data_IF_562390657038
#
_entry.id   IF_562390657038
#
_cell.length_a   1.000
_cell.length_b   1.000
_cell.length_c   1.000
_cell.angle_alpha   90.00
_cell.angle_beta   90.00
_cell.angle_gamma   90.00
#
_symmetry.space_group_name_H-M   'P 1'
#
loop_
_entity.id
_entity.type
_entity.pdbx_description
1 polymer ?
#
# COMPACT_ATOMS: atom_id res chain seq x y z
N UNK A 1 20.73 15.70 25.26
CA UNK A 1 20.95 15.34 23.85
C UNK A 1 19.92 14.75 23.34
N UNK A 2 19.55 15.27 21.97
CA UNK A 2 18.41 15.09 21.56
C UNK A 2 18.77 13.55 20.04
N UNK A 3 18.09 12.72 20.44
CA UNK A 3 18.29 11.58 19.30
C UNK A 3 17.47 11.98 18.34
N UNK A 4 17.85 12.77 17.32
CA UNK A 4 17.24 12.81 16.10
C UNK A 4 17.22 11.67 15.33
N UNK A 5 15.75 10.94 15.43
CA UNK A 5 15.10 9.98 14.81
C UNK A 5 14.49 10.59 13.96
N UNK A 6 14.69 9.85 12.98
CA UNK A 6 14.01 9.79 11.40
C UNK A 6 12.48 9.45 11.60
N UNK A 7 11.69 10.37 11.64
CA UNK A 7 10.49 9.64 11.39
C UNK A 7 9.67 9.82 10.58
N UNK A 8 9.29 8.59 10.14
CA UNK A 8 8.99 8.07 8.91
C UNK A 8 7.58 8.53 8.76
N UNK A 9 7.12 10.06 8.28
CA UNK A 9 5.62 10.46 8.35
C UNK A 9 4.77 9.41 7.33
N UNK A 10 5.68 8.70 6.02
CA UNK A 10 5.33 8.41 5.20
C UNK A 10 3.95 7.07 4.88
N UNK A 11 2.62 7.43 5.20
CA UNK A 11 1.43 6.60 5.55
C UNK A 11 0.46 6.41 4.23
N UNK A 12 0.11 5.17 3.66
CA UNK A 12 -0.70 4.78 2.70
C UNK A 12 -2.27 4.33 2.98
N UNK A 13 -3.34 4.54 2.94
CA UNK A 13 -4.55 3.79 3.36
C UNK A 13 -4.76 2.75 2.18
N UNK A 14 -5.35 1.66 2.40
CA UNK A 14 -5.64 0.52 1.38
C UNK A 14 -6.94 0.29 1.51
N UNK A 15 -7.84 0.53 0.76
CA UNK A 15 -8.77 0.16 0.88
C UNK A 15 -9.61 -0.57 -0.15
N UNK A 16 -10.74 -2.13 -0.01
CA UNK A 16 -11.46 -2.20 -0.51
C UNK A 16 -12.85 -2.59 -0.38
N UNK A 17 -13.76 -1.64 -1.47
CA UNK A 17 -15.22 -1.11 -0.81
C UNK A 17 -16.29 -2.53 -0.38
N UNK A 18 -16.22 -3.76 -1.63
CA UNK A 18 -16.63 -4.91 -1.50
C UNK A 18 -16.60 -5.65 -0.31
N UNK A 19 -15.25 -5.56 0.50
CA UNK A 19 -15.02 -5.94 1.45
C UNK A 19 -15.32 -5.09 2.88
N UNK A 20 -15.46 -4.12 2.64
CA UNK A 20 -15.70 -2.87 3.52
C UNK A 20 -14.06 -2.64 4.03
N UNK A 21 -12.96 -2.32 3.61
CA UNK A 21 -11.47 -2.72 4.05
C UNK A 21 -11.10 -1.67 4.21
N UNK A 22 -10.43 -1.15 5.35
CA UNK A 22 -10.18 0.68 5.43
C UNK A 22 -8.47 0.03 5.97
N UNK A 23 -7.09 -0.48 5.59
CA UNK A 23 -6.11 -0.80 6.57
C UNK A 23 -4.73 0.61 5.79
N UNK A 24 -4.42 1.28 6.93
CA UNK A 24 -3.26 1.78 7.37
C UNK A 24 -1.69 1.21 7.59
N UNK A 25 -1.61 2.04 7.02
CA UNK A 25 -0.21 0.89 7.14
C UNK A 25 1.13 2.21 6.39
N UNK A 26 2.37 2.38 7.81
CA UNK A 26 3.37 3.31 7.92
C UNK A 26 4.36 2.60 6.76
N UNK A 27 5.16 3.45 5.93
CA UNK A 27 6.03 3.09 5.42
C UNK A 27 7.05 4.22 4.83
N UNK A 28 7.91 3.68 3.66
CA UNK A 28 8.91 4.51 3.65
C UNK A 28 8.71 4.87 1.71
N UNK A 29 8.79 5.87 1.41
CA UNK A 29 9.00 6.13 -0.05
C UNK A 29 9.80 4.97 -0.69
N UNK A 30 10.98 4.88 -0.27
CA UNK A 30 11.55 3.73 -1.02
C UNK A 30 11.64 2.35 -0.93
N UNK A 31 10.16 2.17 -0.44
CA UNK A 31 9.88 0.37 -0.20
C UNK A 31 9.13 -0.01 -1.34
N UNK A 32 9.60 -0.97 -2.21
CA UNK A 32 8.88 -1.16 -3.19
C UNK A 32 7.39 -1.44 -2.62
N UNK A 33 6.18 -1.33 -3.75
CA UNK A 33 5.18 -1.62 -3.39
C UNK A 33 4.38 -3.30 -2.85
N UNK A 34 5.49 -4.37 -3.54
CA UNK A 34 5.11 -5.21 -3.31
C UNK A 34 5.73 -5.68 -1.88
N UNK A 35 6.16 -4.66 -0.90
CA UNK A 35 6.31 -5.42 0.59
C UNK A 35 4.97 -4.62 1.33
N UNK A 36 4.61 -3.24 0.59
CA UNK A 36 3.54 -3.07 0.92
C UNK A 36 2.35 -4.19 1.08
N UNK A 37 2.25 -4.82 -0.13
CA UNK A 37 1.01 -5.93 -0.77
C UNK A 37 1.17 -7.14 0.32
N UNK A 38 2.77 -7.20 0.71
CA UNK A 38 2.76 -8.48 1.51
C UNK A 38 2.00 -8.24 3.00
N UNK A 39 2.33 -6.56 3.18
CA UNK A 39 1.15 -6.21 4.61
C UNK A 39 0.13 -6.65 4.56
N UNK A 40 -0.48 -6.58 4.04
CA UNK A 40 -2.08 -6.27 3.55
C UNK A 40 -2.48 -7.78 3.14
N UNK A 41 -1.63 -8.55 2.63
CA UNK A 41 -2.11 -10.33 2.68
C UNK A 41 -2.44 -10.68 4.07
N UNK A 42 -0.57 -10.17 4.96
CA UNK A 42 -0.36 -10.43 6.15
C UNK A 42 -1.83 -10.13 7.40
N UNK A 43 -2.45 -9.31 7.08
CA UNK A 43 -3.42 -8.53 7.76
C UNK A 43 -4.93 -9.68 7.28
N UNK A 44 -4.90 -9.37 6.08
CA UNK A 44 -5.98 -10.11 5.21
C UNK A 44 -6.01 -11.28 4.51
N UNK A 45 -5.55 -12.76 5.23
CA UNK A 45 -5.35 -13.39 3.90
C UNK A 45 -5.74 -14.61 3.16
N UNK A 46 -7.00 -13.82 3.41
CA UNK A 46 -8.04 -14.61 2.49
C UNK A 46 -8.06 -13.88 1.22
N UNK A 47 -7.41 -12.55 1.09
CA UNK A 47 -7.19 -11.56 0.06
C UNK A 47 -5.62 -12.69 -1.02
N UNK A 48 -5.17 -13.87 -0.49
CA UNK A 48 -3.61 -14.65 -0.97
C UNK A 48 -4.83 -15.41 -2.02
N UNK A 49 -6.40 -15.52 -2.07
CA UNK A 49 -6.83 -16.17 -2.63
C UNK A 49 -7.68 -15.53 -4.08
N UNK A 50 -7.27 -14.41 -4.27
CA UNK A 50 -7.77 -13.77 -5.55
C UNK A 50 -6.69 -12.99 -6.33
N UNK A 51 -7.10 -12.79 -7.40
CA UNK A 51 -6.36 -11.66 -7.97
C UNK A 51 -6.43 -10.49 -7.82
N UNK A 52 -5.20 -9.54 -7.25
CA UNK A 52 -5.87 -8.23 -6.97
C UNK A 52 -4.96 -7.47 -8.12
N UNK A 53 -5.47 -6.57 -7.95
CA UNK A 53 -5.07 -4.88 -8.66
C UNK A 53 -4.81 -3.59 -7.33
N UNK A 54 -4.04 -3.38 -7.59
CA UNK A 54 -3.71 -2.33 -6.50
C UNK A 54 -3.78 -0.85 -7.95
N UNK A 55 -4.65 0.03 -7.13
CA UNK A 55 -3.97 1.07 -8.35
C UNK A 55 -4.14 2.47 -7.39
N UNK A 56 -3.47 3.67 -7.90
CA UNK A 56 -3.62 5.11 -7.01
C UNK A 56 -4.06 6.24 -7.96
N UNK A 57 -4.81 6.96 -8.21
CA UNK A 57 -5.16 8.13 -9.02
C UNK A 57 -5.14 7.29 -10.39
N UNK A 58 -6.23 6.00 -10.01
CA UNK A 58 -6.74 5.11 -11.53
C UNK A 58 -5.64 4.98 -12.30
N UNK A 59 -4.20 4.72 -11.61
CA UNK A 59 -3.05 3.84 -12.32
C UNK A 59 -2.51 3.00 -11.64
N UNK A 60 -2.46 1.86 -12.07
CA UNK A 60 -2.02 0.33 -11.68
C UNK A 60 -0.84 0.89 -11.02
N UNK A 61 -0.59 0.12 -10.08
CA UNK A 61 0.91 -0.09 -9.11
C UNK A 61 1.79 -0.89 -9.79
N UNK A 62 2.83 -0.47 -9.93
CA UNK A 62 3.95 -1.73 -10.45
C UNK A 62 4.97 -1.92 -9.38
N UNK A 63 4.00 -3.19 -8.55
CA UNK A 63 4.59 -3.95 -7.53
C UNK A 63 6.35 -4.09 -6.94
N UNK A 64 7.07 -3.93 -8.31
CA UNK A 64 8.58 -4.16 -8.20
C UNK A 64 8.78 -2.80 -8.14
N UNK A 65 8.48 -1.64 -8.36
CA UNK A 65 8.86 -0.57 -8.07
C UNK A 65 8.84 0.39 -6.52
N UNK A 66 9.64 0.94 -6.10
CA UNK A 66 9.46 1.51 -4.85
C UNK A 66 7.94 2.72 -5.02
N UNK A 67 7.77 2.96 -4.01
CA UNK A 67 6.46 3.80 -4.15
C UNK A 67 6.61 5.18 -4.58
N UNK A 68 8.04 5.72 -4.50
CA UNK A 68 8.12 6.94 -5.27
C UNK A 68 8.20 7.07 -6.56
N UNK A 69 8.60 5.79 -7.09
CA UNK A 69 8.78 5.29 -8.39
C UNK A 69 6.91 5.31 -8.94
N UNK A 70 6.51 5.11 -8.37
CA UNK A 70 5.07 4.93 -8.38
C UNK A 70 4.23 6.00 -8.30
N UNK A 71 5.05 6.99 -8.02
CA UNK A 71 4.34 8.16 -8.03
C UNK A 71 3.31 8.37 -6.57
N UNK A 72 3.29 7.50 -5.75
CA UNK A 72 3.00 7.74 -4.83
C UNK A 72 3.40 8.26 -3.87
N UNK A 73 2.18 9.39 -3.29
CA UNK A 73 3.14 10.07 -2.19
C UNK A 73 1.76 10.29 -0.42
N UNK A 74 2.42 10.60 0.01
CA UNK A 74 2.39 10.61 1.84
C UNK A 74 0.32 10.62 1.80
N UNK A 75 -0.01 9.86 2.12
CA UNK A 75 -1.16 10.14 2.70
C UNK A 75 -2.19 10.03 1.09
N UNK A 76 -1.75 9.19 0.58
CA UNK A 76 -2.73 8.59 -0.59
C UNK A 76 -3.68 7.27 -0.19
N UNK A 77 -4.57 7.28 -1.05
CA UNK A 77 -5.78 6.04 -1.14
C UNK A 77 -5.24 4.97 -2.09
N UNK A 78 -4.55 4.15 -1.86
CA UNK A 78 -4.36 2.73 -2.63
C UNK A 78 -5.76 1.83 -2.84
N UNK A 79 -6.24 1.74 -3.99
CA UNK A 79 -7.56 0.99 -4.26
C UNK A 79 -7.44 -0.55 -4.38
N UNK A 80 -7.70 -1.43 -3.87
CA UNK A 80 -7.52 -2.44 -3.68
C UNK A 80 -8.67 -3.49 -5.00
N UNK A 81 -8.36 -3.71 -5.92
CA UNK A 81 -9.68 -4.22 -6.53
C UNK A 81 -9.36 -5.63 -6.93
N UNK A 82 -10.70 -7.23 -6.58
CA UNK A 82 -10.44 -7.83 -6.94
C UNK A 82 -10.40 -8.28 -8.33
N UNK A 83 -9.78 -9.13 -8.91
CA UNK A 83 -10.11 -9.95 -10.35
C UNK A 83 -10.95 -10.89 -10.46
N UNK A 84 -11.07 -11.22 -10.81
CA UNK A 84 -12.37 -12.83 -11.16
C UNK A 84 -11.94 -13.21 -12.58
#
# INVERSE_FOLDING_TARGET
MIIQRKINDFKLTLQNKDKNINFSIDCNENDKFKEIEDKFIEKYPDFSNFDLNFRVNEKSIKRHKALKDNKIQNNDNIIVDIEE
#
